data_IF_041135155565
#
_entry.id   IF_041135155565
#
_cell.length_a   1.000
_cell.length_b   1.000
_cell.length_c   1.000
_cell.angle_alpha   90.00
_cell.angle_beta   90.00
_cell.angle_gamma   90.00
#
_symmetry.space_group_name_H-M   'P 1'
#
loop_
_entity.id
_entity.type
_entity.pdbx_description
1 polymer ?
#
# COMPACT_ATOMS: atom_id res chain seq x y z
N UNK A 1 -43.82 4.20 35.84
CA UNK A 1 -42.48 5.37 35.44
C UNK A 1 -41.24 4.76 34.38
N UNK A 2 -40.76 3.29 34.90
CA UNK A 2 -39.97 2.66 34.36
C UNK A 2 -40.16 2.71 32.79
N UNK A 3 -40.96 1.93 32.44
CA UNK A 3 -41.43 1.22 30.94
C UNK A 3 -41.40 2.80 29.70
N UNK A 4 -41.97 3.56 30.77
CA UNK A 4 -41.59 5.03 29.49
C UNK A 4 -40.36 5.44 29.03
N UNK A 5 -39.34 5.54 30.03
CA UNK A 5 -37.80 5.34 30.24
C UNK A 5 -36.84 4.82 29.37
N UNK A 6 -37.52 3.12 29.56
CA UNK A 6 -36.95 1.96 28.34
C UNK A 6 -37.50 2.45 27.54
N UNK A 7 -38.59 3.12 26.98
CA UNK A 7 -39.22 3.48 25.11
C UNK A 7 -38.44 4.46 24.67
N UNK A 8 -38.26 5.44 25.71
CA UNK A 8 -37.70 7.04 25.24
C UNK A 8 -35.81 6.41 24.73
N UNK A 9 -35.55 5.83 25.67
CA UNK A 9 -33.98 5.58 25.53
C UNK A 9 -34.06 4.74 24.22
N UNK A 10 -34.69 3.69 23.74
CA UNK A 10 -34.55 3.03 22.86
C UNK A 10 -34.95 3.98 21.31
N UNK A 11 -35.96 4.55 21.39
CA UNK A 11 -36.48 5.74 20.25
C UNK A 11 -34.95 6.36 20.15
N UNK A 12 -34.41 7.23 21.35
CA UNK A 12 -33.14 7.84 21.22
C UNK A 12 -32.10 7.55 20.74
N UNK A 13 -31.70 5.85 20.96
CA UNK A 13 -30.98 5.12 20.59
C UNK A 13 -31.14 4.85 18.85
N UNK A 14 -32.33 4.80 18.35
CA UNK A 14 -32.80 4.22 16.63
C UNK A 14 -32.51 5.95 16.10
N UNK A 15 -33.00 7.22 16.50
CA UNK A 15 -32.57 8.15 15.88
C UNK A 15 -31.36 8.30 15.85
N UNK A 16 -30.50 7.93 17.07
CA UNK A 16 -28.97 8.23 16.61
C UNK A 16 -28.54 7.55 15.60
N UNK A 17 -28.83 5.71 15.70
CA UNK A 17 -28.29 4.98 14.80
C UNK A 17 -28.68 5.09 13.26
N UNK A 18 -30.27 5.86 13.31
CA UNK A 18 -30.01 6.45 11.68
C UNK A 18 -29.52 7.66 10.92
N UNK A 19 -28.76 8.15 12.05
CA UNK A 19 -28.07 9.89 11.88
C UNK A 19 -26.80 9.31 11.67
N UNK A 20 -26.35 8.88 12.42
CA UNK A 20 -25.06 7.69 12.15
C UNK A 20 -24.92 7.18 11.18
N UNK A 21 -25.98 6.18 10.25
CA UNK A 21 -25.94 5.76 9.04
C UNK A 21 -26.34 6.68 7.76
N UNK A 22 -26.87 7.57 8.11
CA UNK A 22 -27.25 9.03 7.27
C UNK A 22 -25.93 9.67 6.85
N UNK A 23 -24.83 9.95 7.75
CA UNK A 23 -23.46 10.64 7.81
C UNK A 23 -22.92 9.65 7.07
N UNK A 24 -22.52 8.04 7.34
CA UNK A 24 -21.80 7.08 6.85
C UNK A 24 -22.36 6.79 5.37
N UNK A 25 -23.51 6.80 4.98
CA UNK A 25 -23.91 7.14 3.74
C UNK A 25 -23.22 8.20 2.77
N UNK A 26 -23.46 9.42 3.50
CA UNK A 26 -23.49 10.66 2.79
C UNK A 26 -22.14 10.74 2.59
N UNK A 27 -21.08 9.86 3.40
CA UNK A 27 -19.48 10.02 3.37
C UNK A 27 -19.26 9.21 2.22
N UNK A 28 -19.65 8.08 2.36
CA UNK A 28 -19.15 7.12 1.31
C UNK A 28 -19.98 7.43 0.17
N UNK A 29 -20.96 8.18 -0.06
CA UNK A 29 -21.11 8.87 -1.99
C UNK A 29 -20.10 9.91 -2.29
N UNK A 30 -19.70 10.61 -1.35
CA UNK A 30 -18.53 11.46 -1.24
C UNK A 30 -17.56 10.99 -2.03
N UNK A 31 -16.65 9.54 -1.12
CA UNK A 31 -15.74 8.61 -1.47
C UNK A 31 -15.97 7.94 -2.48
N UNK A 32 -16.59 7.29 -3.16
CA UNK A 32 -16.93 6.62 -4.08
C UNK A 32 -17.12 7.74 -5.30
N UNK A 33 -17.76 9.01 -5.38
CA UNK A 33 -17.78 9.51 -6.78
C UNK A 33 -16.78 9.86 -7.80
N UNK A 34 -15.19 10.53 -6.90
CA UNK A 34 -14.17 10.12 -7.95
C UNK A 34 -14.13 8.79 -8.23
N UNK A 35 -14.20 7.56 -8.04
CA UNK A 35 -13.77 6.28 -8.22
C UNK A 35 -14.88 5.76 -9.41
N UNK A 36 -16.10 6.20 -9.21
CA UNK A 36 -17.31 6.26 -9.96
C UNK A 36 -16.86 6.85 -11.17
N UNK A 37 -16.39 8.12 -11.46
CA UNK A 37 -16.03 9.01 -12.69
C UNK A 37 -15.07 8.41 -12.98
N UNK A 38 -13.67 7.79 -12.38
CA UNK A 38 -12.66 7.04 -13.35
C UNK A 38 -13.13 5.79 -14.06
N UNK A 39 -13.99 5.23 -13.28
CA UNK A 39 -14.58 3.93 -14.00
C UNK A 39 -15.46 4.22 -15.22
N UNK A 40 -16.02 5.77 -15.14
CA UNK A 40 -17.44 6.06 -16.31
C UNK A 40 -16.06 6.51 -17.10
N UNK A 41 -14.99 7.59 -17.10
CA UNK A 41 -14.04 7.70 -17.70
C UNK A 41 -13.49 6.59 -18.48
N UNK A 42 -12.69 5.38 -18.03
CA UNK A 42 -12.90 4.60 -18.27
C UNK A 42 -13.04 3.72 -19.73
N UNK A 43 -14.58 3.78 -19.27
CA UNK A 43 -15.61 3.19 -20.71
C UNK A 43 -15.42 4.50 -22.00
N UNK A 44 -15.07 5.65 -21.67
CA UNK A 44 -15.48 6.74 -22.53
C UNK A 44 -15.29 6.60 -24.01
N UNK A 45 -16.30 6.76 -25.16
CA UNK A 45 -15.75 6.71 -26.55
C UNK A 45 -15.32 8.51 -26.66
N UNK A 46 -15.91 9.45 -25.80
CA UNK A 46 -15.59 11.08 -26.33
C UNK A 46 -14.11 11.13 -26.08
N UNK A 47 -13.11 11.46 -26.77
CA UNK A 47 -11.67 11.90 -26.41
C UNK A 47 -11.49 13.15 -25.97
N UNK A 48 -10.05 13.24 -24.88
CA UNK A 48 -9.89 14.53 -24.67
C UNK A 48 -9.88 14.37 -23.14
N UNK A 49 -9.41 15.49 -22.62
CA UNK A 49 -8.84 15.80 -21.00
C UNK A 49 -10.41 16.54 -20.54
N UNK A 50 -10.72 17.50 -21.50
CA UNK A 50 -12.38 18.28 -21.21
C UNK A 50 -13.35 17.70 -21.13
N UNK A 51 -14.12 16.84 -20.33
CA UNK A 51 -15.18 16.49 -20.25
C UNK A 51 -16.23 16.94 -19.78
N UNK A 52 -17.35 17.72 -20.66
CA UNK A 52 -18.52 18.45 -20.33
C UNK A 52 -19.35 17.54 -19.46
N UNK A 53 -19.70 16.62 -19.69
CA UNK A 53 -20.86 15.58 -19.06
C UNK A 53 -20.17 14.26 -18.24
N UNK A 54 -20.98 14.48 -17.17
CA UNK A 54 -20.36 13.42 -15.98
C UNK A 54 -20.61 11.60 -16.83
N UNK A 55 -21.89 11.87 -17.28
CA UNK A 55 -21.83 10.09 -17.82
C UNK A 55 -21.12 10.02 -18.99
N UNK A 56 -20.66 9.11 -19.93
CA UNK A 56 -20.35 9.44 -21.15
C UNK A 56 -21.61 9.01 -22.34
N UNK A 57 -21.35 10.00 -23.25
CA UNK A 57 -22.26 9.82 -24.38
C UNK A 57 -22.50 8.53 -25.26
N UNK A 58 -21.24 7.75 -25.01
CA UNK A 58 -20.96 6.34 -25.75
C UNK A 58 -20.15 5.76 -24.50
N UNK A 59 -20.36 4.35 -25.08
CA UNK A 59 -19.59 3.36 -23.77
C UNK A 59 -18.68 2.66 -24.82
N UNK A 60 -17.20 2.58 -24.68
CA UNK A 60 -16.74 1.84 -25.77
C UNK A 60 -15.17 0.94 -24.35
N UNK A 61 -14.87 -0.04 -25.14
CA UNK A 61 -13.65 -0.81 -24.96
C UNK A 61 -12.04 -0.51 -25.25
N UNK A 62 -12.39 0.57 -26.38
CA UNK A 62 -11.16 1.03 -27.14
C UNK A 62 -10.02 1.34 -26.40
N UNK A 63 -10.57 1.91 -25.10
CA UNK A 63 -9.43 2.74 -23.97
C UNK A 63 -8.30 1.23 -23.47
N UNK A 64 -9.45 0.50 -23.45
CA UNK A 64 -8.53 -0.70 -22.94
C UNK A 64 -7.51 -1.34 -24.15
N UNK A 65 -8.25 -1.89 -24.96
CA UNK A 65 -7.75 -2.23 -26.01
C UNK A 65 -6.30 -1.50 -26.56
N UNK A 66 -6.70 -0.22 -26.50
CA UNK A 66 -5.50 0.81 -26.83
C UNK A 66 -4.44 0.55 -25.55
N UNK A 67 -4.75 0.26 -24.46
CA UNK A 67 -3.63 0.00 -23.72
C UNK A 67 -2.57 -1.43 -24.32
N UNK A 68 -2.87 -2.36 -24.47
CA UNK A 68 -2.68 -3.16 -24.85
C UNK A 68 -2.11 -3.41 -26.60
N UNK A 69 -2.47 -2.69 -27.00
CA UNK A 69 -2.01 -2.66 -28.86
C UNK A 69 -1.26 -1.62 -29.05
N UNK A 70 -1.57 -0.20 -28.53
CA UNK A 70 -0.59 1.19 -29.09
C UNK A 70 0.73 1.25 -28.49
N UNK A 71 1.95 0.53 -28.44
CA UNK A 71 3.06 1.24 -28.03
C UNK A 71 3.94 2.51 -28.31
N UNK A 72 3.29 2.82 -28.87
CA UNK A 72 3.73 4.47 -29.25
C UNK A 72 4.36 5.14 -28.34
N UNK A 73 3.90 5.01 -27.10
CA UNK A 73 4.03 6.22 -26.19
C UNK A 73 4.54 5.49 -24.86
N UNK A 74 4.19 3.99 -24.80
CA UNK A 74 4.74 3.20 -23.51
C UNK A 74 4.28 1.58 -23.87
N UNK A 75 4.74 0.53 -23.31
CA UNK A 75 4.38 -0.69 -23.25
C UNK A 75 3.75 -0.97 -21.85
N UNK A 76 2.13 -0.76 -21.88
CA UNK A 76 1.64 -1.22 -20.90
C UNK A 76 1.24 -2.76 -20.32
N UNK A 77 1.32 -3.37 -20.77
CA UNK A 77 1.65 -5.09 -20.36
C UNK A 77 3.10 -5.06 -19.60
N UNK A 78 4.12 -4.86 -20.32
CA UNK A 78 5.14 -4.53 -20.09
C UNK A 78 5.44 -4.08 -18.31
N UNK A 79 5.18 -2.75 -18.48
CA UNK A 79 4.98 -1.86 -17.01
C UNK A 79 4.18 -2.78 -16.51
N UNK A 80 3.05 -3.28 -16.22
CA UNK A 80 2.30 -4.06 -15.59
C UNK A 80 3.57 -5.04 -14.69
N UNK A 81 3.80 -5.59 -15.64
CA UNK A 81 4.50 -7.22 -14.86
C UNK A 81 5.77 -6.36 -14.66
N UNK A 82 6.24 -5.64 -14.74
CA UNK A 82 7.76 -4.65 -14.38
C UNK A 82 6.63 -4.15 -12.41
N UNK A 83 6.29 -3.95 -12.58
CA UNK A 83 5.53 -3.57 -11.26
C UNK A 83 5.38 -4.52 -10.23
N UNK A 84 4.26 -5.38 -10.86
CA UNK A 84 3.86 -6.42 -10.20
C UNK A 84 4.84 -7.40 -9.95
N UNK A 85 6.14 -7.88 -10.38
CA UNK A 85 7.23 -8.42 -9.82
C UNK A 85 7.87 -7.85 -8.93
N UNK A 86 8.25 -6.49 -8.79
CA UNK A 86 8.64 -5.57 -8.47
C UNK A 86 7.97 -5.81 -6.53
N UNK A 87 6.72 -5.43 -7.06
CA UNK A 87 5.92 -5.36 -5.82
C UNK A 87 5.41 -6.43 -4.76
N UNK A 88 5.47 -7.88 -5.62
CA UNK A 88 5.36 -9.12 -4.57
C UNK A 88 7.01 -9.44 -4.49
N UNK A 89 8.05 -8.80 -5.10
CA UNK A 89 9.47 -9.59 -4.68
C UNK A 89 9.74 -8.50 -3.52
N UNK A 90 9.57 -6.99 -3.52
CA UNK A 90 9.73 -6.28 -2.08
C UNK A 90 9.06 -6.17 -1.04
N UNK A 91 7.28 -6.64 -1.19
CA UNK A 91 6.48 -7.14 0.30
C UNK A 91 6.95 -8.10 0.69
N UNK A 92 7.11 -9.12 -0.31
CA UNK A 92 8.13 -10.24 0.70
C UNK A 92 8.94 -9.90 1.55
N UNK A 93 10.10 -9.30 0.72
CA UNK A 93 10.92 -8.64 1.45
C UNK A 93 11.14 -8.04 2.74
N UNK A 94 9.92 -6.95 2.56
CA UNK A 94 9.53 -5.89 3.36
C UNK A 94 8.87 -7.15 4.57
N UNK A 95 7.90 -7.40 4.23
CA UNK A 95 7.29 -8.43 5.32
C UNK A 95 8.19 -9.44 6.56
N UNK A 96 9.74 -9.66 5.38
CA UNK A 96 10.68 -10.05 6.33
C UNK A 96 11.32 -9.14 7.44
N UNK A 97 11.76 -8.81 6.86
CA UNK A 97 12.63 -7.25 7.24
C UNK A 97 11.61 -6.74 8.45
N UNK A 98 10.97 -5.48 8.30
CA UNK A 98 9.81 -5.06 9.28
C UNK A 98 9.67 -6.29 10.54
N UNK A 99 9.09 -7.44 10.01
CA UNK A 99 8.62 -8.67 10.89
C UNK A 99 9.98 -8.63 11.92
N UNK A 100 11.38 -9.49 11.31
CA UNK A 100 12.51 -9.99 12.38
C UNK A 100 12.90 -8.62 13.75
N UNK A 101 13.02 -7.32 12.44
CA UNK A 101 13.80 -6.37 13.51
C UNK A 101 12.77 -5.89 13.96
N UNK A 102 11.72 -5.58 13.96
CA UNK A 102 10.44 -5.41 14.99
C UNK A 102 10.26 -6.10 16.20
N UNK A 103 10.39 -7.85 16.05
CA UNK A 103 10.30 -8.81 16.88
C UNK A 103 11.87 -8.61 17.59
N UNK A 104 12.82 -8.65 17.10
CA UNK A 104 14.57 -8.49 17.78
C UNK A 104 14.06 -7.25 18.79
N UNK A 105 13.68 -5.49 18.14
CA UNK A 105 13.47 -4.52 19.17
C UNK A 105 12.34 -4.50 20.30
N UNK A 106 11.76 -5.55 20.27
CA UNK A 106 10.23 -5.62 21.09
C UNK A 106 11.01 -6.71 21.73
N UNK A 107 11.39 -7.73 22.29
CA UNK A 107 11.34 -8.96 22.75
C UNK A 107 12.54 -9.11 23.12
N UNK A 108 13.93 -9.29 22.40
CA UNK A 108 15.39 -8.91 23.00
C UNK A 108 16.21 -8.30 23.82
N UNK A 109 16.79 -8.23 24.17
CA UNK A 109 17.40 -7.38 25.41
C UNK A 109 19.31 -7.36 25.10
N UNK A 110 18.98 -5.92 24.38
CA UNK A 110 20.74 -6.31 23.69
C UNK A 110 21.37 -4.61 23.84
N UNK A 111 22.76 -4.55 23.70
CA UNK A 111 23.29 -3.29 24.30
C UNK A 111 22.69 -2.50 22.83
N UNK A 112 22.51 -2.29 21.71
CA UNK A 112 22.64 -1.67 20.75
C UNK A 112 21.01 -1.14 20.96
N UNK A 113 19.99 -1.84 21.12
CA UNK A 113 18.94 -1.35 20.50
C UNK A 113 18.03 0.18 21.21
N UNK A 114 18.36 0.49 21.92
CA UNK A 114 18.35 1.94 22.35
C UNK A 114 19.00 3.03 20.91
N UNK A 115 20.41 2.69 21.00
CA UNK A 115 21.16 3.54 19.56
C UNK A 115 20.46 3.25 18.27
N UNK A 116 20.00 2.33 18.47
CA UNK A 116 19.30 2.20 16.56
C UNK A 116 18.16 2.38 16.53
N UNK A 117 17.29 1.87 17.33
CA UNK A 117 15.64 2.87 17.60
C UNK A 117 16.20 4.52 17.46
N UNK A 118 17.29 5.61 18.32
CA UNK A 118 17.52 6.94 17.84
C UNK A 118 17.82 7.03 16.93
N UNK A 119 19.00 6.56 15.82
CA UNK A 119 18.91 6.30 14.57
C UNK A 119 18.23 6.24 13.71
N UNK A 120 17.42 5.37 13.85
CA UNK A 120 16.22 5.01 12.86
C UNK A 120 15.17 6.39 12.53
N UNK A 121 14.84 6.50 14.23
CA UNK A 121 13.99 8.07 14.20
C UNK A 121 14.73 9.10 13.92
N UNK A 122 16.07 9.55 13.94
CA UNK A 122 16.78 10.18 12.61
C UNK A 122 16.78 10.45 11.64
N UNK A 123 16.93 9.22 11.21
CA UNK A 123 17.32 8.76 9.56
C UNK A 123 15.54 9.24 9.07
N UNK A 124 14.69 8.81 9.70
CA UNK A 124 13.22 8.93 9.27
C UNK A 124 12.49 10.41 9.69
N UNK A 125 13.40 11.65 9.92
CA UNK A 125 12.74 12.78 9.87
C UNK A 125 13.90 13.56 8.77
N UNK A 126 14.51 12.78 7.93
CA UNK A 126 15.51 13.68 6.43
C UNK A 126 13.88 13.32 5.54
N UNK A 127 13.90 14.39 4.94
CA UNK A 127 13.53 15.01 3.70
C UNK A 127 13.37 13.38 2.32
N UNK A 128 12.55 12.69 2.25
CA UNK A 128 12.22 11.49 1.45
C UNK A 128 13.03 11.70 0.07
N UNK A 129 13.13 12.95 -0.58
CA UNK A 129 13.90 14.00 -1.35
C UNK A 129 15.00 13.88 -1.87
N UNK A 130 15.52 14.62 -0.63
CA UNK A 130 16.74 14.25 -0.30
C UNK A 130 17.76 13.04 -0.27
N UNK A 131 17.00 11.89 0.53
CA UNK A 131 17.53 10.73 0.38
C UNK A 131 17.67 9.94 -0.45
N UNK A 132 16.44 10.25 -1.73
CA UNK A 132 16.66 10.02 -3.17
C UNK A 132 17.68 9.99 -4.16
N UNK A 133 18.33 10.68 -4.24
CA UNK A 133 19.62 11.19 -5.17
C UNK A 133 20.92 10.75 -4.31
N UNK A 134 20.82 11.09 -2.98
CA UNK A 134 21.97 9.84 -2.34
C UNK A 134 21.96 8.77 -2.56
N UNK A 135 20.86 7.62 -2.76
CA UNK A 135 20.40 6.33 -2.89
C UNK A 135 20.98 6.26 -4.39
N UNK A 136 20.42 6.82 -5.37
CA UNK A 136 20.51 6.76 -6.74
C UNK A 136 22.23 7.13 -6.89
N UNK A 137 22.95 7.69 -6.16
CA UNK A 137 24.56 7.44 -6.72
C UNK A 137 25.09 6.31 -6.28
N UNK A 138 24.60 5.59 -4.59
CA UNK A 138 25.17 4.91 -4.47
C UNK A 138 24.59 3.26 -5.55
N UNK A 139 23.64 3.10 -5.76
CA UNK A 139 22.83 2.44 -6.72
C UNK A 139 23.99 2.35 -7.56
N UNK A 140 24.41 3.34 -8.49
CA UNK A 140 25.26 3.53 -9.40
C UNK A 140 26.54 3.22 -9.05
N UNK A 141 27.04 3.88 -8.13
CA UNK A 141 28.05 3.07 -7.57
C UNK A 141 28.82 1.46 -7.25
N UNK A 142 27.34 0.83 -7.10
CA UNK A 142 26.96 -0.65 -7.18
C UNK A 142 26.65 -1.31 -8.51
N UNK A 143 26.40 -0.88 -9.37
CA UNK A 143 25.83 -0.75 -11.02
C UNK A 143 24.70 -1.62 -11.16
N UNK A 144 24.10 -0.96 -9.69
CA UNK A 144 22.41 -1.50 -9.92
C UNK A 144 21.99 -0.52 -11.14
N UNK A 145 21.86 0.49 -11.73
CA UNK A 145 21.12 1.57 -12.56
C UNK A 145 21.38 1.06 -13.92
N UNK A 146 21.34 0.15 -14.42
CA UNK A 146 21.51 -0.48 -15.83
C UNK A 146 20.89 -1.83 -16.07
N UNK A 147 20.31 -1.64 -17.04
CA UNK A 147 19.43 -2.69 -17.53
C UNK A 147 18.50 -3.46 -16.66
N UNK A 148 18.70 -4.83 -16.51
CA UNK A 148 17.33 -5.64 -15.73
C UNK A 148 18.09 -5.30 -14.26
N UNK A 149 18.86 -4.79 -13.83
CA UNK A 149 19.16 -5.11 -12.21
C UNK A 149 18.37 -3.41 -11.02
N UNK A 150 18.08 -2.90 -12.58
CA UNK A 150 17.13 -1.43 -11.97
C UNK A 150 15.98 -2.34 -11.40
N UNK A 151 15.38 -3.20 -11.83
CA UNK A 151 14.26 -4.02 -10.92
C UNK A 151 14.68 -4.57 -9.38
N UNK A 152 16.03 -4.95 -9.48
CA UNK A 152 16.50 -5.57 -8.35
C UNK A 152 16.79 -4.07 -7.30
N UNK A 153 17.57 -2.78 -7.80
CA UNK A 153 17.57 -2.01 -7.35
C UNK A 153 16.10 -1.36 -6.33
N UNK A 154 15.28 -0.98 -7.41
CA UNK A 154 14.05 -0.69 -7.01
C UNK A 154 13.08 -1.62 -5.58
N UNK A 155 13.71 -2.83 -5.78
CA UNK A 155 13.24 -3.87 -4.85
C UNK A 155 14.04 -3.86 -3.69
N UNK A 156 14.83 -3.58 -3.60
CA UNK A 156 16.13 -3.22 -2.91
C UNK A 156 15.71 -1.90 -1.91
N UNK A 157 15.05 -1.45 -1.88
CA UNK A 157 14.92 0.12 -1.83
C UNK A 157 13.26 0.29 -1.30
N UNK A 158 12.28 -0.06 -2.13
CA UNK A 158 11.42 -0.50 -1.63
C UNK A 158 11.16 -1.49 -0.65
N UNK A 159 12.13 -2.33 -0.20
CA UNK A 159 12.82 -3.11 0.81
C UNK A 159 12.85 -2.52 1.58
N UNK A 160 14.15 -1.95 1.97
CA UNK A 160 15.24 -1.38 2.84
C UNK A 160 13.95 -0.10 3.38
N UNK A 161 13.21 0.54 2.42
CA UNK A 161 12.39 1.68 3.32
C UNK A 161 11.05 1.44 4.23
N UNK A 162 11.01 0.50 4.04
CA UNK A 162 9.92 -0.32 4.75
C UNK A 162 10.79 -0.90 6.10
N UNK A 163 11.80 -0.91 6.08
CA UNK A 163 12.72 -1.11 7.16
C UNK A 163 12.56 -0.12 8.39
N UNK A 164 12.09 1.04 8.23
CA UNK A 164 11.06 2.30 8.92
C UNK A 164 10.08 2.34 9.83
N UNK A 165 9.33 1.35 8.63
CA UNK A 165 8.02 0.64 9.31
C UNK A 165 7.80 -0.27 10.40
N UNK A 166 9.31 -0.63 10.90
CA UNK A 166 9.54 -1.35 12.40
C UNK A 166 8.27 -0.71 13.41
N UNK A 167 8.67 0.22 13.40
CA UNK A 167 8.31 1.18 14.41
C UNK A 167 6.54 0.40 14.69
N UNK A 168 5.82 0.56 13.59
CA UNK A 168 4.73 0.49 14.09
C UNK A 168 4.45 -0.98 14.31
N UNK A 169 4.99 -1.78 13.83
CA UNK A 169 4.93 -3.55 13.67
C UNK A 169 5.83 -4.06 15.40
N UNK A 170 6.80 -3.17 15.84
CA UNK A 170 6.87 -3.21 16.90
C UNK A 170 6.00 -2.65 18.25
N UNK A 171 5.43 -1.57 17.93
CA UNK A 171 4.42 -0.76 18.90
C UNK A 171 3.06 -1.88 18.88
N UNK A 172 3.27 -2.45 18.02
CA UNK A 172 1.63 -3.57 18.24
C UNK A 172 2.55 -4.80 18.88
N UNK A 173 3.62 -5.54 18.71
CA UNK A 173 4.54 -6.61 19.31
C UNK A 173 4.70 -6.15 20.64
N UNK A 174 4.88 -5.09 20.97
CA UNK A 174 4.69 -4.74 22.64
C UNK A 174 3.33 -4.19 23.40
N UNK A 175 2.57 -4.95 22.81
CA UNK A 175 1.15 -4.61 23.37
C UNK A 175 0.82 -5.92 24.00
N UNK A 176 1.40 -6.97 22.93
CA UNK A 176 1.25 -8.56 23.59
C UNK A 176 2.35 -8.78 24.83
N UNK A 177 1.28 -9.30 25.96
CA UNK A 177 2.07 -9.24 27.36
C UNK A 177 3.39 -10.35 27.52
N UNK A 178 4.35 -9.81 27.81
CA UNK A 178 5.57 -10.30 27.49
C UNK A 178 5.49 -12.02 28.41
N UNK A 179 4.43 -11.93 29.94
CA UNK A 179 4.00 -13.22 30.09
C UNK A 179 4.08 -14.86 29.52
N UNK A 180 3.32 -14.10 28.61
CA UNK A 180 3.00 -15.14 27.29
C UNK A 180 4.14 -16.24 26.73
N UNK A 181 5.51 -15.01 26.31
CA UNK A 181 6.71 -15.59 26.08
C UNK A 181 7.29 -16.14 27.42
N UNK A 182 7.26 -15.71 28.55
CA UNK A 182 8.30 -16.21 29.89
C UNK A 182 7.08 -17.71 30.33
N UNK A 183 6.06 -17.66 30.14
CA UNK A 183 4.92 -19.56 30.07
C UNK A 183 5.80 -20.26 29.24
N UNK A 184 5.77 -19.51 27.95
CA UNK A 184 6.39 -20.62 26.82
C UNK A 184 7.81 -21.02 27.24
N UNK A 185 8.59 -20.25 27.43
CA UNK A 185 9.64 -20.18 27.68
C UNK A 185 9.85 -21.67 28.85
N UNK A 186 9.20 -21.71 29.65
CA UNK A 186 9.28 -22.28 30.68
C UNK A 186 9.16 -23.54 30.09
N UNK A 187 7.86 -23.96 29.47
CA UNK A 187 7.41 -25.24 28.20
C UNK A 187 8.20 -25.65 27.38
N UNK A 188 9.67 -24.88 27.72
CA UNK A 188 10.64 -25.39 26.97
C UNK A 188 10.58 -24.79 25.09
N UNK A 189 9.95 -23.85 24.76
CA UNK A 189 9.89 -22.93 23.69
C UNK A 189 11.12 -22.74 23.24
N UNK A 190 11.19 -22.71 22.22
CA UNK A 190 12.65 -21.78 21.65
C UNK A 190 12.39 -20.58 20.79
N UNK A 191 12.90 -19.33 20.75
CA UNK A 191 12.97 -17.89 20.58
C UNK A 191 12.76 -18.06 19.11
N UNK A 192 12.50 -18.98 18.62
CA UNK A 192 12.15 -19.11 17.07
C UNK A 192 10.49 -19.62 17.26
N UNK A 193 10.16 -20.59 18.13
CA UNK A 193 8.76 -21.39 18.48
C UNK A 193 7.98 -20.11 18.92
N UNK A 194 8.15 -19.31 19.97
CA UNK A 194 7.67 -18.42 20.10
C UNK A 194 7.13 -17.04 19.26
N UNK A 195 8.69 -16.81 18.30
CA UNK A 195 7.99 -15.67 17.13
C UNK A 195 7.37 -16.38 16.13
N UNK A 196 7.12 -17.77 15.63
CA UNK A 196 6.88 -18.57 14.93
C UNK A 196 5.19 -18.65 15.40
N UNK A 197 5.06 -19.45 16.05
CA UNK A 197 3.68 -20.05 16.74
C UNK A 197 2.78 -19.04 17.54
N UNK A 198 3.63 -18.03 18.36
CA UNK A 198 2.76 -17.07 19.45
C UNK A 198 2.76 -15.61 18.71
N UNK A 199 4.13 -15.00 18.72
CA UNK A 199 4.09 -13.63 18.45
C UNK A 199 3.36 -13.09 16.76
N UNK A 200 3.75 -14.05 15.71
CA UNK A 200 3.32 -13.78 14.41
C UNK A 200 1.96 -13.99 14.66
N UNK A 201 0.98 -15.12 14.57
CA UNK A 201 -0.35 -15.28 15.02
C UNK A 201 -0.88 -14.27 15.51
N UNK A 202 -0.63 -14.00 16.90
CA UNK A 202 -1.26 -13.27 17.84
C UNK A 202 -1.13 -11.33 17.17
N UNK A 203 -0.02 -11.24 15.98
CA UNK A 203 0.25 -10.36 15.72
C UNK A 203 -0.60 -9.94 13.79
N UNK A 204 -1.31 -10.70 13.36
CA UNK A 204 -2.24 -10.50 12.28
C UNK A 204 -2.46 -9.27 11.88
N UNK A 205 -3.07 -8.16 12.74
CA UNK A 205 -3.31 -6.77 11.84
C UNK A 205 -2.13 -6.37 11.77
N UNK A 206 -0.72 -6.28 12.55
CA UNK A 206 0.39 -5.70 11.86
C UNK A 206 0.99 -6.17 10.74
N UNK A 207 0.68 -7.40 10.47
CA UNK A 207 1.08 -8.11 9.06
C UNK A 207 0.61 -7.52 8.07
N UNK A 208 -1.09 -7.64 8.14
CA UNK A 208 -1.45 -7.16 7.31
C UNK A 208 -1.39 -5.73 6.36
N UNK A 209 -1.21 -5.05 7.37
CA UNK A 209 -0.73 -3.58 7.45
C UNK A 209 0.50 -3.53 6.39
N UNK A 210 1.43 -4.29 7.66
CA UNK A 210 2.78 -4.47 6.38
C UNK A 210 3.06 -5.06 5.22
N UNK A 211 2.11 -5.99 4.62
CA UNK A 211 1.84 -6.66 3.61
C UNK A 211 1.19 -5.72 2.39
N UNK A 212 0.23 -5.15 3.09
CA UNK A 212 -0.75 -3.89 2.07
C UNK A 212 0.10 -2.88 1.85
N UNK A 213 0.94 -2.21 2.89
CA UNK A 213 1.58 -0.88 2.40
C UNK A 213 3.11 -1.10 1.45
N UNK A 214 3.66 -2.29 1.74
CA UNK A 214 4.60 -2.32 1.07
C UNK A 214 4.31 -3.14 -0.02
N UNK A 215 3.29 -4.19 -0.50
CA UNK A 215 2.57 -4.61 -2.15
C UNK A 215 2.34 -3.01 -2.96
N UNK A 216 1.83 -1.98 -2.11
CA UNK A 216 1.27 -1.36 -2.98
C UNK A 216 2.07 0.24 -3.29
N UNK A 217 3.25 0.17 -2.65
CA UNK A 217 4.28 1.21 -2.22
C UNK A 217 4.92 1.71 -3.91
N UNK A 218 5.40 0.43 -4.54
CA UNK A 218 5.59 -0.21 -5.85
C UNK A 218 4.42 0.62 -7.15
N UNK A 219 3.12 0.52 -7.20
CA UNK A 219 2.34 0.87 -7.78
C UNK A 219 1.56 2.29 -8.12
N UNK A 220 2.18 3.02 -6.71
CA UNK A 220 2.20 4.36 -6.07
C UNK A 220 2.64 5.45 -6.70
N UNK A 221 4.10 4.87 -6.75
CA UNK A 221 5.64 5.42 -6.74
C UNK A 221 6.05 5.67 -8.06
N UNK A 222 5.78 6.54 -8.53
CA UNK A 222 6.29 8.12 -10.16
C UNK A 222 7.41 8.16 -9.48
N UNK A 223 7.70 9.13 -8.43
CA UNK A 223 9.35 9.83 -8.18
C UNK A 223 10.35 9.20 -8.71
N UNK A 224 10.24 8.17 -6.88
CA UNK A 224 11.56 7.65 -7.02
C UNK A 224 11.65 6.51 -8.12
N UNK A 225 10.88 6.10 -8.37
CA UNK A 225 10.68 4.80 -9.94
C UNK A 225 11.58 5.45 -11.15
N UNK A 226 10.96 6.96 -11.37
CA UNK A 226 11.09 8.12 -12.60
C UNK A 226 13.13 8.11 -12.46
N UNK A 227 13.82 8.59 -11.14
CA UNK A 227 14.84 8.89 -10.88
C UNK A 227 15.67 7.67 -11.28
N UNK A 228 15.19 6.30 -10.22
CA UNK A 228 16.46 4.88 -10.91
C UNK A 228 16.22 4.49 -11.55
N UNK A 229 14.73 4.49 -12.75
CA UNK A 229 14.66 4.36 -13.93
C UNK A 229 15.46 4.86 -15.35
N UNK A 230 15.61 6.06 -15.35
CA UNK A 230 15.87 7.59 -16.07
C UNK A 230 15.02 7.43 -17.59
N UNK A 231 16.30 6.82 -18.54
CA UNK A 231 15.57 6.50 -19.92
C UNK A 231 15.19 5.34 -20.23
N UNK A 232 16.10 4.15 -18.61
CA UNK A 232 15.64 2.73 -19.36
C UNK A 232 14.11 2.33 -19.33
N UNK A 233 13.33 2.70 -20.58
CA UNK A 233 11.91 2.64 -20.68
C UNK A 233 11.81 1.49 -20.44
N UNK A 234 11.95 -0.13 -20.91
CA UNK A 234 11.94 -1.67 -20.59
C UNK A 234 11.98 -1.39 -19.30
N UNK A 235 12.13 -0.76 -18.31
CA UNK A 235 12.54 -1.10 -16.46
C UNK A 235 11.22 0.04 -15.65
N UNK A 236 10.53 0.90 -16.37
CA UNK A 236 9.42 1.91 -16.15
C UNK A 236 8.36 0.68 -15.66
N UNK A 237 8.37 1.25 -14.08
CA UNK A 237 6.83 1.24 -13.55
C UNK A 237 5.90 1.44 -13.96
N UNK A 238 4.66 1.21 -13.84
CA UNK A 238 3.05 1.61 -14.36
C UNK A 238 2.76 2.60 -13.92
N UNK A 239 3.38 3.28 -12.41
CA UNK A 239 3.31 4.61 -12.34
C UNK A 239 3.59 5.38 -13.17
N UNK A 240 4.65 4.93 -13.19
CA UNK A 240 5.99 5.97 -14.68
C UNK A 240 4.99 5.95 -15.65
N UNK A 241 4.23 5.00 -16.83
CA UNK A 241 3.82 4.74 -17.71
C UNK A 241 2.12 5.40 -17.35
N UNK A 242 1.54 5.74 -16.63
CA UNK A 242 0.33 6.66 -15.99
C UNK A 242 0.85 8.22 -15.86
N UNK A 243 1.52 8.59 -15.50
CA UNK A 243 2.30 9.84 -15.95
C UNK A 243 2.00 10.69 -17.37
N UNK A 244 3.47 9.81 -17.97
CA UNK A 244 3.42 9.82 -19.12
C UNK A 244 2.31 10.00 -20.02
N UNK A 245 0.85 9.78 -19.64
CA UNK A 245 -0.43 9.41 -20.63
C UNK A 245 -0.95 10.95 -20.16
N UNK A 246 -0.72 11.35 -18.91
CA UNK A 246 -1.12 12.83 -18.28
C UNK A 246 -0.26 13.66 -18.90
N UNK A 247 0.96 14.18 -19.48
CA UNK A 247 1.96 14.58 -19.84
C UNK A 247 1.21 15.79 -20.78
N UNK A 248 1.53 17.11 -21.20
CA UNK A 248 0.34 17.83 -22.21
C UNK A 248 0.71 17.45 -23.46
N UNK A 249 1.49 16.78 -23.87
CA UNK A 249 1.90 15.95 -25.38
C UNK A 249 0.37 14.88 -25.53
N UNK A 250 0.33 14.33 -24.56
CA UNK A 250 -0.52 13.01 -24.51
C UNK A 250 -2.07 13.34 -24.01
N UNK A 251 -1.85 14.16 -23.01
CA UNK A 251 -3.23 13.71 -22.53
C UNK A 251 -4.23 14.53 -23.33
N UNK A 252 -4.71 15.10 -24.22
CA UNK A 252 -5.83 14.78 -25.26
C UNK A 252 -5.99 13.19 -25.52
N UNK A 253 -4.97 12.61 -26.07
CA UNK A 253 -5.12 11.41 -26.96
C UNK A 253 -5.13 10.05 -25.81
N UNK A 254 -4.92 10.27 -24.60
CA UNK A 254 -4.88 9.18 -23.47
C UNK A 254 -5.12 9.31 -22.11
N UNK A 255 -5.74 10.59 -22.21
CA UNK A 255 -6.42 10.42 -20.61
C UNK A 255 -7.90 9.56 -20.64
N UNK A 256 -8.66 9.15 -21.80
CA UNK A 256 -9.42 7.58 -21.05
C UNK A 256 -8.84 6.38 -20.92
N UNK A 257 -7.40 5.98 -21.70
CA UNK A 257 -6.37 5.03 -21.62
C UNK A 257 -5.98 4.88 -20.54
N UNK A 258 -5.69 6.65 -19.78
CA UNK A 258 -4.88 6.64 -18.62
C UNK A 258 -6.10 6.14 -17.51
N UNK A 259 -7.39 6.62 -17.58
CA UNK A 259 -8.26 6.21 -16.69
C UNK A 259 -9.12 4.56 -16.56
N UNK A 260 -8.82 4.27 -18.00
CA UNK A 260 -8.68 2.29 -18.17
C UNK A 260 -7.34 1.99 -17.53
N UNK A 261 -6.07 2.48 -17.59
CA UNK A 261 -5.05 1.68 -16.72
C UNK A 261 -5.43 2.20 -15.00
N UNK A 262 -6.06 3.04 -14.84
CA UNK A 262 -6.04 3.41 -13.16
C UNK A 262 -7.04 2.17 -12.87
N UNK A 263 -7.93 2.22 -13.72
CA UNK A 263 -8.99 0.94 -13.26
C UNK A 263 -8.26 -0.47 -12.89
N UNK A 264 -7.33 -1.17 -14.10
CA UNK A 264 -6.27 -2.20 -14.36
C UNK A 264 -5.37 -2.17 -12.85
N UNK A 265 -4.99 -0.90 -12.77
CA UNK A 265 -4.17 -1.22 -11.56
C UNK A 265 -4.52 -1.48 -10.18
N UNK A 266 -5.88 -0.76 -10.20
CA UNK A 266 -6.54 -1.01 -8.77
C UNK A 266 -6.95 -2.45 -8.80
N UNK A 267 -7.45 -3.22 -9.50
CA UNK A 267 -7.31 -4.59 -9.57
C UNK A 267 -6.86 -5.43 -8.72
N UNK A 268 -5.13 -5.77 -8.55
CA UNK A 268 -4.36 -6.35 -7.86
C UNK A 268 -4.24 -6.12 -6.41
N UNK A 269 -4.61 -4.42 -5.94
CA UNK A 269 -4.85 -3.84 -5.24
C UNK A 269 -5.75 -4.53 -4.15
N UNK A 270 -7.13 -4.43 -5.08
CA UNK A 270 -8.09 -4.55 -4.52
C UNK A 270 -8.60 -6.09 -4.22
N UNK A 271 -7.96 -6.75 -5.20
CA UNK A 271 -8.02 -8.47 -4.35
C UNK A 271 -7.54 -8.50 -3.48
N UNK A 272 -5.60 -7.98 -3.28
CA UNK A 272 -5.05 -8.03 -2.11
C UNK A 272 -5.98 -8.08 -1.02
N UNK A 273 -6.59 -7.01 -0.88
CA UNK A 273 -7.09 -6.03 0.19
C UNK A 273 -8.40 -6.79 0.66
N UNK A 274 -8.94 -7.53 -0.26
CA UNK A 274 -10.21 -8.09 -0.13
C UNK A 274 -10.07 -9.62 0.59
N UNK A 275 -8.69 -10.13 0.36
CA UNK A 275 -8.58 -10.82 0.97
C UNK A 275 -7.93 -10.98 2.64
N UNK A 276 -7.18 -9.88 2.82
CA UNK A 276 -6.46 -9.25 3.80
C UNK A 276 -7.80 -8.73 5.05
N UNK A 277 -8.66 -7.91 4.45
CA UNK A 277 -9.47 -6.93 5.13
C UNK A 277 -9.94 -7.59 6.40
N UNK A 278 -10.24 -9.06 6.70
CA UNK A 278 -10.99 -10.13 7.70
C UNK A 278 -10.20 -9.90 8.62
N UNK A 279 -8.42 -10.00 8.57
CA UNK A 279 -7.58 -10.10 9.39
C UNK A 279 -7.30 -8.51 10.54
N UNK A 280 -7.67 -7.96 9.45
CA UNK A 280 -7.72 -6.58 10.03
C UNK A 280 -8.58 -5.97 10.92
N UNK A 281 -10.19 -6.14 10.28
CA UNK A 281 -11.05 -5.95 11.06
C UNK A 281 -11.13 -6.85 12.60
N UNK A 282 -10.83 -7.78 12.34
CA UNK A 282 -10.72 -8.92 13.96
C UNK A 282 -9.73 -8.25 14.70
N UNK A 283 -8.67 -7.58 13.88
CA UNK A 283 -7.60 -7.04 15.40
C UNK A 283 -8.11 -5.51 15.49
N UNK A 284 -8.71 -4.43 14.81
CA UNK A 284 -9.26 -3.39 15.49
C UNK A 284 -10.39 -3.27 16.07
N UNK A 285 -11.19 -4.50 16.17
CA UNK A 285 -12.11 -5.09 17.53
C UNK A 285 -11.86 -5.53 18.17
N UNK A 286 -10.60 -6.53 18.94
CA UNK A 286 -9.63 -6.85 19.50
C UNK A 286 -9.20 -5.72 20.28
N UNK A 287 -8.73 -4.90 20.01
CA UNK A 287 -8.41 -3.75 20.74
C UNK A 287 -9.09 -2.60 21.62
N UNK A 288 -10.70 -2.87 21.22
CA UNK A 288 -11.68 -1.85 21.59
C UNK A 288 -12.44 -2.65 22.94
N UNK A 289 -12.39 -4.44 23.24
CA UNK A 289 -12.69 -4.80 24.06
C UNK A 289 -11.62 -4.81 25.86
N UNK A 290 -10.63 -4.08 25.46
CA UNK A 290 -10.06 -3.78 26.59
C UNK A 290 -9.93 -2.60 27.00
#
# INVERSE_FOLDING_TARGET
MAGKKLQSAKKKKMINNTIVHIVLAVLAIIWLFPIVWVILTSFRAEKGSYVSTFFPKAFTLDNYVKLFTDTSILNFPQMFMNTLFIAICSCILSAFYVLAVSYCLSRLKFKMRKPYMNMAMILGLFPGFMSMIAVYFILKAMGLTEGNLIKLALILCYSGGAGLGFQIAKGFFDTIPLAIDEAALLDGCTRWQIFSKITLPLSKPSIVYTVLTSFMAPWLDFIFAKVICRANSDQYTIAIGLWKMLEKEYIDSWYTSFAAGAVLISIPIAILFLFMQRYYVDGVSGAVKG
#
